data_IF_540871940704
#
_entry.id   IF_540871940704
#
_cell.length_a   1.000
_cell.length_b   1.000
_cell.length_c   1.000
_cell.angle_alpha   90.00
_cell.angle_beta   90.00
_cell.angle_gamma   90.00
#
_symmetry.space_group_name_H-M   'P 1'
#
loop_
_entity.id
_entity.type
_entity.pdbx_description
1 polymer ?
#
# COMPACT_ATOMS: atom_id res chain seq x y z
N UNK A 1 -74.62 9.15 -30.58
CA UNK A 1 -73.35 9.50 -31.77
C UNK A 1 -72.41 9.76 -29.98
N UNK A 2 -71.12 9.21 -30.10
CA UNK A 2 -70.03 9.09 -29.58
C UNK A 2 -69.12 8.59 -29.57
N UNK A 3 -68.13 9.14 -30.86
CA UNK A 3 -66.96 7.85 -31.57
C UNK A 3 -65.68 8.49 -30.59
N UNK A 4 -65.36 7.99 -30.04
CA UNK A 4 -63.93 7.81 -29.55
C UNK A 4 -63.13 7.91 -30.21
N UNK A 5 -62.38 8.93 -30.84
CA UNK A 5 -61.32 8.96 -31.83
C UNK A 5 -60.10 8.40 -30.91
N UNK A 6 -59.46 7.20 -30.96
CA UNK A 6 -57.68 6.48 -30.52
C UNK A 6 -56.92 7.59 -30.89
N UNK A 7 -56.12 8.87 -30.61
CA UNK A 7 -54.76 8.77 -31.39
C UNK A 7 -54.11 8.07 -31.01
N UNK A 8 -53.51 7.38 -31.94
CA UNK A 8 -52.25 6.71 -31.70
C UNK A 8 -50.71 7.26 -31.53
N UNK A 9 -50.05 7.38 -30.74
CA UNK A 9 -49.12 7.96 -30.56
C UNK A 9 -48.02 7.10 -31.28
N UNK A 10 -47.27 7.84 -32.37
CA UNK A 10 -46.46 7.17 -33.30
C UNK A 10 -44.91 6.71 -32.42
N UNK A 11 -44.70 5.54 -32.20
CA UNK A 11 -43.50 5.23 -31.22
C UNK A 11 -42.18 5.48 -32.15
N UNK A 12 -41.57 6.72 -31.28
CA UNK A 12 -40.41 7.06 -31.37
C UNK A 12 -39.29 6.01 -31.43
N UNK A 13 -38.94 4.96 -32.14
CA UNK A 13 -37.63 4.14 -32.14
C UNK A 13 -36.83 5.17 -31.44
N UNK A 14 -36.06 4.72 -29.94
CA UNK A 14 -34.67 5.33 -30.06
C UNK A 14 -33.72 4.80 -30.07
N UNK A 15 -33.09 4.58 -31.38
CA UNK A 15 -32.20 4.25 -31.58
C UNK A 15 -30.67 4.53 -30.92
N UNK A 16 -30.71 3.74 -30.08
CA UNK A 16 -29.42 3.74 -29.01
C UNK A 16 -28.48 3.75 -29.67
N UNK A 17 -27.66 4.64 -30.42
CA UNK A 17 -26.21 4.42 -31.41
C UNK A 17 -25.44 4.31 -29.76
N UNK A 18 -25.07 2.49 -29.77
CA UNK A 18 -23.78 2.01 -29.45
C UNK A 18 -22.64 2.89 -29.35
N UNK A 19 -22.00 4.03 -28.96
CA UNK A 19 -21.32 4.65 -29.14
C UNK A 19 -19.93 3.66 -29.46
N UNK A 20 -19.06 3.65 -30.15
CA UNK A 20 -17.97 3.00 -30.86
C UNK A 20 -17.25 3.51 -29.55
N UNK A 21 -16.34 2.26 -28.76
CA UNK A 21 -15.70 2.75 -27.62
C UNK A 21 -14.04 3.19 -28.37
N UNK A 22 -13.15 4.13 -28.07
CA UNK A 22 -11.98 4.46 -28.38
C UNK A 22 -10.90 3.34 -28.19
N UNK A 23 -10.24 3.14 -28.96
CA UNK A 23 -9.66 1.66 -28.92
C UNK A 23 -8.28 1.49 -28.10
N UNK A 24 -7.71 0.61 -26.98
CA UNK A 24 -6.82 1.22 -26.48
C UNK A 24 -6.96 2.61 -24.72
N UNK A 25 -8.50 2.85 -24.93
CA UNK A 25 -8.53 3.64 -23.75
C UNK A 25 -9.52 3.50 -22.53
N UNK A 26 -9.22 3.52 -21.09
CA UNK A 26 -10.22 2.88 -20.11
C UNK A 26 -10.90 3.25 -19.98
N UNK A 27 -12.19 2.30 -19.76
CA UNK A 27 -13.57 3.01 -19.29
C UNK A 27 -13.99 4.02 -18.99
N UNK A 28 -12.94 4.54 -17.94
CA UNK A 28 -13.14 6.12 -17.35
C UNK A 28 -12.60 7.11 -17.97
N UNK A 29 -11.94 7.02 -19.07
CA UNK A 29 -11.50 8.26 -20.03
C UNK A 29 -11.57 8.01 -21.18
N UNK A 30 -12.75 6.91 -21.35
CA UNK A 30 -13.35 7.20 -23.34
C UNK A 30 -14.66 8.42 -23.03
N UNK A 31 -14.66 9.00 -22.41
CA UNK A 31 -15.56 10.37 -22.26
C UNK A 31 -14.64 11.55 -22.76
N UNK A 32 -13.09 11.21 -22.66
CA UNK A 32 -12.38 12.67 -23.50
C UNK A 32 -12.17 12.32 -24.76
N UNK A 33 -12.32 11.08 -25.33
CA UNK A 33 -12.35 10.81 -27.02
C UNK A 33 -14.01 10.75 -27.51
N UNK A 34 -14.83 11.64 -26.76
CA UNK A 34 -16.39 11.87 -27.85
C UNK A 34 -16.50 12.74 -27.80
N UNK A 35 -16.65 13.06 -29.20
CA UNK A 35 -17.19 14.33 -29.83
C UNK A 35 -16.68 14.21 -31.62
N UNK A 36 -16.54 15.10 -32.59
CA UNK A 36 -16.12 15.39 -33.84
C UNK A 36 -14.65 16.31 -33.72
N UNK A 37 -14.24 16.91 -32.29
CA UNK A 37 -13.17 17.47 -31.66
C UNK A 37 -12.18 16.66 -30.44
N UNK A 38 -11.45 16.50 -30.79
CA UNK A 38 -10.56 15.91 -29.98
C UNK A 38 -9.32 17.00 -29.88
N UNK A 39 -8.76 17.29 -28.08
CA UNK A 39 -7.80 18.29 -27.64
C UNK A 39 -7.17 17.26 -26.81
N UNK A 40 -5.83 17.71 -27.81
CA UNK A 40 -4.70 16.87 -26.73
C UNK A 40 -4.77 17.35 -25.28
N UNK A 41 -4.37 16.54 -24.44
CA UNK A 41 -4.11 16.83 -23.11
C UNK A 41 -3.39 17.42 -22.41
N UNK A 42 -2.18 17.48 -22.72
CA UNK A 42 -0.68 18.49 -22.20
C UNK A 42 -1.06 19.86 -23.50
N UNK A 43 -1.39 19.28 -24.28
CA UNK A 43 -1.15 20.74 -25.70
C UNK A 43 -2.66 21.36 -25.66
N UNK A 44 -2.20 23.03 -26.39
CA UNK A 44 -3.80 23.70 -26.39
C UNK A 44 -4.01 22.97 -28.16
N UNK A 45 -3.62 22.05 -28.68
CA UNK A 45 -3.89 21.43 -30.14
C UNK A 45 -5.24 20.91 -30.00
N UNK A 46 -5.94 21.39 -31.06
CA UNK A 46 -7.08 20.89 -30.98
C UNK A 46 -7.47 20.32 -33.04
N UNK A 47 -7.51 19.08 -32.96
CA UNK A 47 -7.62 17.78 -33.78
C UNK A 47 -8.89 17.65 -34.51
N UNK A 48 -8.92 17.26 -35.23
CA UNK A 48 -10.73 16.13 -35.77
C UNK A 48 -10.18 14.81 -35.19
N UNK A 49 -11.52 14.27 -34.57
CA UNK A 49 -11.65 13.08 -33.49
C UNK A 49 -11.18 11.89 -34.73
N UNK A 50 -11.03 11.93 -36.28
CA UNK A 50 -11.08 11.06 -37.08
C UNK A 50 -9.53 10.66 -37.41
N UNK A 51 -8.68 11.69 -36.64
CA UNK A 51 -6.88 11.42 -36.16
C UNK A 51 -6.68 10.51 -34.89
N UNK A 52 -7.51 10.67 -34.20
CA UNK A 52 -6.91 9.47 -33.04
C UNK A 52 -7.43 8.42 -33.32
N UNK A 53 -5.56 7.53 -33.27
CA UNK A 53 -5.70 6.16 -33.61
C UNK A 53 -5.50 5.91 -35.50
N UNK A 54 -5.13 6.97 -35.63
CA UNK A 54 -4.89 6.92 -37.30
C UNK A 54 -3.06 7.05 -37.84
N UNK A 55 -2.25 6.09 -36.83
CA UNK A 55 -1.18 5.34 -37.12
C UNK A 55 -0.38 6.84 -36.85
N UNK A 56 -0.89 8.15 -36.97
CA UNK A 56 0.21 9.13 -36.99
C UNK A 56 0.30 9.80 -35.66
N UNK A 57 1.61 10.44 -35.06
CA UNK A 57 1.81 11.57 -33.92
C UNK A 57 1.45 12.80 -33.90
N UNK A 58 0.34 13.03 -33.85
CA UNK A 58 0.23 14.48 -33.68
C UNK A 58 0.06 15.62 -32.43
N UNK A 59 -0.05 14.30 -31.18
CA UNK A 59 -0.07 15.50 -29.78
C UNK A 59 1.46 15.23 -29.43
N UNK A 60 1.94 16.00 -29.04
CA UNK A 60 3.16 16.20 -28.21
C UNK A 60 3.36 15.47 -26.74
N UNK A 61 2.16 14.81 -26.31
CA UNK A 61 1.95 13.80 -24.65
C UNK A 61 1.69 12.87 -25.74
N UNK A 62 1.36 12.49 -26.92
CA UNK A 62 0.54 11.16 -27.71
C UNK A 62 -0.47 10.12 -27.10
N UNK A 63 -1.45 11.66 -26.95
CA UNK A 63 -2.73 11.47 -26.41
C UNK A 63 -3.87 11.08 -27.48
N UNK A 64 -3.54 11.51 -29.17
CA UNK A 64 -4.11 10.97 -29.95
C UNK A 64 -4.14 9.99 -30.08
N UNK A 65 -3.55 8.87 -30.04
CA UNK A 65 -2.82 7.64 -30.37
C UNK A 65 -2.66 6.89 -29.46
N UNK A 66 -4.02 6.53 -28.46
CA UNK A 66 -3.96 5.29 -27.16
C UNK A 66 -4.33 4.14 -27.83
N UNK A 67 -4.12 3.60 -28.66
CA UNK A 67 -4.73 2.66 -29.71
C UNK A 67 -3.88 2.17 -30.97
N UNK A 68 -2.77 2.70 -30.84
CA UNK A 68 -1.91 2.03 -32.04
C UNK A 68 -0.19 2.63 -31.25
N UNK A 69 0.57 2.27 -32.14
CA UNK A 69 1.97 2.36 -31.67
C UNK A 69 2.73 3.86 -32.34
N UNK A 70 1.98 4.42 -32.93
CA UNK A 70 2.37 5.47 -33.69
C UNK A 70 3.51 6.32 -32.69
N UNK A 71 3.33 6.68 -31.07
CA UNK A 71 3.45 7.85 -30.17
C UNK A 71 4.80 7.15 -29.54
N UNK A 72 5.27 5.87 -30.15
CA UNK A 72 5.95 5.26 -28.89
C UNK A 72 7.79 5.76 -28.43
N UNK A 73 7.90 7.31 -29.15
CA UNK A 73 9.04 7.91 -29.02
C UNK A 73 8.99 8.99 -28.19
N UNK A 74 7.85 9.29 -28.03
CA UNK A 74 7.76 10.59 -26.96
C UNK A 74 8.31 10.08 -25.46
N UNK A 75 8.90 10.97 -24.65
CA UNK A 75 9.45 10.32 -23.76
C UNK A 75 8.13 9.92 -22.43
N UNK A 76 7.66 10.05 -22.59
CA UNK A 76 6.22 9.99 -22.01
C UNK A 76 5.39 8.55 -22.09
N UNK A 77 5.36 8.09 -20.99
CA UNK A 77 4.93 6.21 -20.57
C UNK A 77 3.32 6.25 -21.93
N UNK A 78 3.65 6.15 -23.12
CA UNK A 78 2.27 5.43 -23.69
C UNK A 78 1.71 4.43 -23.66
N UNK A 79 0.72 4.27 -23.01
CA UNK A 79 0.21 2.80 -22.47
C UNK A 79 -1.16 2.73 -22.95
N UNK A 80 -1.13 1.47 -24.03
CA UNK A 80 -2.79 0.75 -24.81
C UNK A 80 -3.19 0.08 -23.54
N UNK A 81 -4.90 0.64 -23.47
CA UNK A 81 -5.42 -0.35 -22.41
C UNK A 81 -6.04 -1.80 -22.88
N UNK A 82 -5.27 -2.81 -22.47
CA UNK A 82 -6.65 -4.27 -22.85
C UNK A 82 -7.85 -4.04 -21.73
N UNK A 83 -9.37 -4.42 -22.46
CA UNK A 83 -9.80 -4.39 -21.53
C UNK A 83 -10.37 -5.95 -20.70
N UNK A 84 -9.58 -7.01 -21.51
CA UNK A 84 -9.47 -8.17 -20.98
C UNK A 84 -10.97 -8.66 -20.56
N UNK A 85 -11.93 -8.73 -21.04
CA UNK A 85 -13.20 -9.59 -20.23
C UNK A 85 -13.08 -10.49 -19.70
N UNK A 86 -13.85 -10.78 -18.66
CA UNK A 86 -13.71 -12.05 -17.75
C UNK A 86 -12.16 -12.47 -17.21
N UNK A 87 -10.97 -11.63 -17.81
CA UNK A 87 -9.48 -11.70 -16.97
C UNK A 87 -9.88 -10.70 -16.49
N UNK A 88 -8.41 -10.32 -15.98
CA UNK A 88 -7.94 -8.89 -15.56
C UNK A 88 -7.57 -7.44 -16.07
N UNK A 89 -8.02 -6.55 -16.14
CA UNK A 89 -7.59 -5.45 -17.40
C UNK A 89 -6.38 -4.93 -16.94
N UNK A 90 -5.60 -4.17 -17.86
CA UNK A 90 -4.52 -4.44 -17.62
C UNK A 90 -3.91 -3.82 -18.67
N UNK A 91 -2.74 -2.67 -18.77
CA UNK A 91 -2.40 -1.42 -19.66
C UNK A 91 -0.89 -2.34 -20.08
N UNK A 92 -0.34 -2.15 -21.20
CA UNK A 92 0.74 -2.49 -21.70
C UNK A 92 1.30 -1.10 -22.47
N UNK A 93 2.34 -0.82 -22.91
CA UNK A 93 2.75 -0.20 -23.88
C UNK A 93 2.83 -0.03 -25.11
N UNK A 94 2.52 1.32 -25.50
CA UNK A 94 2.37 1.39 -26.50
C UNK A 94 3.10 0.32 -27.71
N UNK A 95 4.42 0.81 -27.50
CA UNK A 95 5.02 -0.43 -28.76
C UNK A 95 4.92 -1.79 -28.32
N UNK A 96 4.10 -2.73 -28.08
CA UNK A 96 3.79 -3.85 -28.18
C UNK A 96 2.30 -3.87 -28.81
N UNK A 97 1.96 -2.96 -28.98
CA UNK A 97 0.51 -2.64 -29.91
C UNK A 97 0.80 -3.05 -31.58
N UNK A 98 0.37 -4.60 -32.08
CA UNK A 98 0.45 -4.69 -33.69
C UNK A 98 2.69 -5.14 -33.60
N UNK A 99 2.69 -4.97 -32.99
CA UNK A 99 3.72 -6.09 -32.88
C UNK A 99 4.59 -6.98 -33.97
N UNK A 100 3.41 -8.07 -33.51
CA UNK A 100 3.21 -9.12 -33.50
C UNK A 100 3.11 -10.31 -32.66
N UNK A 101 3.15 -9.90 -31.21
CA UNK A 101 3.48 -11.03 -30.05
C UNK A 101 2.01 -10.85 -29.39
N UNK A 102 1.11 -11.51 -29.49
CA UNK A 102 0.04 -11.58 -28.28
C UNK A 102 0.51 -10.97 -26.35
N UNK A 103 0.43 -9.77 -26.22
CA UNK A 103 0.29 -9.44 -24.88
C UNK A 103 -0.78 -9.70 -24.22
N UNK A 104 -2.25 -9.38 -25.23
CA UNK A 104 -3.34 -8.88 -24.26
C UNK A 104 -4.23 -10.55 -24.15
N UNK A 105 -4.55 -10.92 -23.57
CA UNK A 105 -5.63 -12.46 -23.27
C UNK A 105 -6.62 -12.01 -24.23
N UNK A 106 -7.01 -10.89 -24.74
CA UNK A 106 -8.33 -10.41 -25.70
C UNK A 106 -7.82 -10.55 -27.32
N UNK A 107 -6.38 -10.95 -27.56
CA UNK A 107 -5.66 -10.00 -28.69
C UNK A 107 -5.81 -8.80 -29.11
N UNK A 108 -6.32 -7.51 -28.32
CA UNK A 108 -6.64 -6.48 -28.85
C UNK A 108 -5.97 -5.46 -29.33
N UNK A 109 -4.78 -5.68 -28.47
CA UNK A 109 -3.40 -5.56 -28.74
C UNK A 109 -2.93 -5.64 -30.39
N UNK A 110 -3.30 -7.35 -30.89
CA UNK A 110 -2.82 -7.29 -32.38
C UNK A 110 -3.82 -7.11 -33.25
N UNK A 111 -4.62 -6.60 -32.84
CA UNK A 111 -6.05 -6.29 -34.15
C UNK A 111 -6.13 -6.01 -35.62
N UNK A 112 -4.70 -5.57 -36.29
CA UNK A 112 -4.59 -5.43 -37.02
C UNK A 112 -4.56 -6.64 -38.10
N UNK A 113 -4.10 -7.73 -37.32
CA UNK A 113 -3.57 -8.89 -37.83
C UNK A 113 -4.15 -9.96 -37.46
N UNK A 114 -5.21 -9.60 -36.68
CA UNK A 114 -6.07 -10.70 -35.81
C UNK A 114 -5.56 -12.17 -35.61
N UNK A 115 -4.36 -12.36 -35.14
CA UNK A 115 -3.42 -13.57 -35.21
C UNK A 115 -3.63 -14.18 -33.95
N UNK A 116 -4.32 -13.04 -32.27
CA UNK A 116 -4.29 -13.90 -31.19
C UNK A 116 -5.51 -14.16 -31.07
N UNK A 117 -5.45 -15.30 -30.07
CA UNK A 117 -6.54 -16.18 -29.72
C UNK A 117 -7.47 -15.49 -28.32
N UNK A 118 -8.34 -15.76 -27.69
CA UNK A 118 -9.00 -14.85 -26.67
C UNK A 118 -8.60 -16.46 -25.58
N UNK A 119 -7.84 -16.19 -24.86
CA UNK A 119 -7.62 -17.05 -23.69
C UNK A 119 -8.04 -16.38 -22.19
N UNK A 120 -8.54 -15.33 -22.02
CA UNK A 120 -8.80 -14.30 -20.87
C UNK A 120 -9.46 -15.17 -19.93
N UNK A 121 -10.92 -16.27 -20.56
CA UNK A 121 -11.69 -17.26 -19.68
C UNK A 121 -11.00 -18.05 -18.85
N UNK A 122 -9.81 -18.60 -19.57
CA UNK A 122 -8.84 -19.42 -18.56
C UNK A 122 -7.88 -18.69 -17.78
N UNK A 123 -7.31 -17.27 -18.17
CA UNK A 123 -6.36 -16.72 -17.24
C UNK A 123 -6.90 -16.37 -16.22
N UNK A 124 -8.53 -15.51 -16.13
CA UNK A 124 -9.35 -14.90 -15.31
C UNK A 124 -10.12 -16.22 -14.23
N UNK A 125 -9.86 -17.98 -14.69
CA UNK A 125 -10.56 -19.12 -13.93
C UNK A 125 -10.48 -18.66 -12.31
N UNK A 126 -8.90 -18.28 -11.85
CA UNK A 126 -8.24 -18.70 -10.74
C UNK A 126 -8.80 -17.44 -9.92
N UNK A 127 -8.97 -16.61 -10.24
CA UNK A 127 -9.59 -15.11 -10.36
C UNK A 127 -11.03 -15.06 -9.43
N UNK A 128 -11.69 -15.33 -10.65
CA UNK A 128 -13.31 -15.82 -10.59
C UNK A 128 -13.64 -16.72 -9.24
N UNK A 129 -12.22 -17.79 -9.57
CA UNK A 129 -12.94 -18.40 -8.53
C UNK A 129 -12.59 -18.11 -6.57
N UNK A 130 -11.74 -17.66 -6.91
CA UNK A 130 -11.18 -17.34 -5.37
C UNK A 130 -12.51 -16.00 -5.43
N UNK A 131 -12.62 -15.02 -5.58
CA UNK A 131 -13.80 -14.37 -6.01
C UNK A 131 -14.99 -14.65 -5.35
N UNK A 132 -15.49 -16.19 -6.13
CA UNK A 132 -16.69 -16.85 -6.14
C UNK A 132 -16.86 -16.92 -4.43
N UNK A 133 -15.81 -17.74 -4.05
CA UNK A 133 -15.28 -18.06 -2.40
C UNK A 133 -15.54 -17.59 -1.23
N UNK A 134 -15.26 -16.37 -1.41
CA UNK A 134 -14.74 -14.91 -1.01
C UNK A 134 -16.26 -14.59 -1.05
N UNK A 135 -16.72 -14.07 -1.57
CA UNK A 135 -18.29 -13.95 -2.05
C UNK A 135 -19.19 -15.23 -1.46
N UNK A 136 -19.10 -16.41 -1.50
CA UNK A 136 -19.30 -16.68 -0.33
C UNK A 136 -19.92 -17.11 0.62
N UNK A 137 -18.13 -16.98 1.37
CA UNK A 137 -17.69 -16.62 2.54
C UNK A 137 -18.42 -15.18 3.11
N UNK A 138 -18.44 -14.11 2.16
CA UNK A 138 -19.10 -13.48 3.06
C UNK A 138 -20.60 -12.78 3.01
N UNK A 139 -20.86 -13.94 2.49
CA UNK A 139 -22.77 -13.81 1.97
C UNK A 139 -22.97 -14.48 3.34
N UNK A 140 -22.28 -15.87 3.85
CA UNK A 140 -22.51 -16.63 4.91
C UNK A 140 -22.16 -15.17 6.49
N UNK A 141 -21.39 -14.70 6.20
CA UNK A 141 -21.44 -13.76 7.68
C UNK A 141 -22.39 -12.65 7.83
N UNK A 142 -22.48 -11.69 6.40
CA UNK A 142 -23.78 -11.34 6.53
C UNK A 142 -25.30 -12.09 6.79
N UNK A 143 -25.09 -12.98 6.42
CA UNK A 143 -26.39 -13.52 6.80
C UNK A 143 -26.59 -13.96 8.61
N UNK A 144 -25.38 -14.56 8.99
CA UNK A 144 -25.18 -14.69 10.41
C UNK A 144 -25.57 -13.16 10.96
N UNK A 145 -24.74 -12.23 10.80
CA UNK A 145 -24.96 -10.75 11.57
C UNK A 145 -26.20 -10.36 11.20
N UNK A 146 -26.91 -10.69 10.23
CA UNK A 146 -28.49 -10.55 10.24
C UNK A 146 -29.00 -10.84 11.13
N UNK A 147 -28.58 -12.13 11.41
CA UNK A 147 -29.73 -12.87 12.57
C UNK A 147 -29.29 -12.72 14.28
N UNK A 148 -28.24 -12.62 14.27
CA UNK A 148 -27.71 -11.72 15.84
C UNK A 148 -28.39 -10.45 15.59
N UNK A 149 -28.28 -9.50 14.50
CA UNK A 149 -29.26 -8.27 14.86
C UNK A 149 -30.94 -8.25 14.76
N UNK A 150 -31.27 -9.36 14.60
CA UNK A 150 -32.84 -9.76 14.70
C UNK A 150 -32.78 -10.18 16.20
N UNK A 151 -31.94 -10.84 16.65
CA UNK A 151 -32.03 -11.27 18.01
C UNK A 151 -31.86 -10.17 19.06
N UNK A 152 -31.52 -9.44 18.51
CA UNK A 152 -31.01 -8.34 19.71
C UNK A 152 -32.38 -7.25 20.15
N UNK A 153 -33.05 -7.12 21.18
CA UNK A 153 -33.55 -5.64 21.05
C UNK A 153 -33.08 -4.18 20.90
N UNK A 154 -33.05 -3.43 20.06
CA UNK A 154 -32.18 -1.91 20.19
C UNK A 154 -32.87 -1.39 20.88
N UNK A 155 -34.04 -1.50 21.84
CA UNK A 155 -34.03 -0.50 22.99
C UNK A 155 -33.07 -0.78 23.81
N UNK A 156 -33.19 -1.99 24.65
CA UNK A 156 -32.31 -2.86 25.67
C UNK A 156 -30.72 -2.48 25.33
N UNK A 157 -30.27 -2.58 24.24
CA UNK A 157 -28.61 -2.60 23.58
C UNK A 157 -28.24 -0.66 23.57
N UNK A 158 -29.58 0.01 23.38
CA UNK A 158 -29.46 1.77 23.32
C UNK A 158 -29.49 2.26 25.18
N UNK A 159 -30.10 1.64 25.65
CA UNK A 159 -29.91 1.51 27.46
C UNK A 159 -28.39 1.37 27.85
N UNK A 160 -28.27 -0.09 27.77
CA UNK A 160 -26.72 -0.80 28.26
C UNK A 160 -25.77 0.16 27.14
N UNK A 161 -25.83 0.89 25.65
CA UNK A 161 -24.88 1.47 25.71
C UNK A 161 -24.74 2.92 26.28
N UNK A 162 -25.65 3.32 26.90
CA UNK A 162 -26.08 4.54 27.46
C UNK A 162 -25.69 4.28 28.84
N UNK A 163 -25.77 3.19 29.86
CA UNK A 163 -25.53 2.84 31.37
C UNK A 163 -23.50 3.09 30.45
N UNK A 164 -23.15 2.30 29.57
CA UNK A 164 -22.03 2.50 30.06
C UNK A 164 -21.14 3.49 29.27
N UNK A 165 -21.84 4.29 28.60
CA UNK A 165 -21.15 5.79 28.60
C UNK A 165 -21.64 6.55 29.69
N UNK A 166 -22.39 6.56 30.44
CA UNK A 166 -22.24 7.08 32.07
C UNK A 166 -21.32 6.78 33.02
N UNK A 167 -20.48 5.67 32.89
CA UNK A 167 -19.40 4.95 33.42
C UNK A 167 -18.21 5.50 33.32
N UNK A 168 -18.34 6.00 32.00
CA UNK A 168 -16.59 6.27 31.39
C UNK A 168 -16.13 7.24 31.90
N UNK A 169 -16.91 8.33 32.39
CA UNK A 169 -16.06 9.52 33.35
C UNK A 169 -15.47 9.39 34.80
N UNK A 170 -16.69 8.19 35.44
CA UNK A 170 -15.46 7.42 36.65
C UNK A 170 -14.46 6.42 36.66
N UNK A 171 -14.20 5.88 35.08
CA UNK A 171 -13.42 5.29 34.99
C UNK A 171 -12.01 5.89 34.52
N UNK A 172 -12.26 7.30 33.44
CA UNK A 172 -11.25 8.33 33.35
C UNK A 172 -11.05 8.88 34.41
N UNK A 173 -11.46 9.29 35.64
CA UNK A 173 -10.67 9.75 36.37
C UNK A 173 -10.14 8.51 37.15
N UNK A 174 -10.57 7.87 37.53
CA UNK A 174 -9.90 6.71 38.66
C UNK A 174 -7.90 6.48 37.67
N UNK A 175 -8.56 6.69 36.34
CA UNK A 175 -7.25 6.28 35.55
C UNK A 175 -6.05 7.40 35.47
N UNK A 176 -6.94 8.77 35.86
CA UNK A 176 -5.90 9.53 35.62
C UNK A 176 -5.66 9.77 37.32
N UNK A 177 -6.36 9.32 38.42
CA UNK A 177 -5.53 9.20 39.53
C UNK A 177 -4.98 8.50 40.18
N UNK A 178 -5.02 7.39 39.47
CA UNK A 178 -3.80 6.05 39.62
C UNK A 178 -2.58 6.67 39.00
N UNK A 179 -2.51 7.15 37.54
CA UNK A 179 -1.38 8.16 36.63
C UNK A 179 -0.58 8.97 37.65
N UNK A 180 -1.47 9.63 38.14
CA UNK A 180 -1.06 10.78 38.80
C UNK A 180 -0.23 10.39 40.20
N UNK A 181 -0.64 8.96 41.03
CA UNK A 181 -0.38 8.84 42.02
C UNK A 181 0.86 7.65 41.33
N UNK A 182 0.95 7.16 40.58
CA UNK A 182 2.15 6.32 39.22
C UNK A 182 3.92 7.25 39.52
N UNK A 183 3.29 8.40 38.25
CA UNK A 183 4.30 9.62 37.67
C UNK A 183 5.35 9.90 38.75
N UNK A 184 4.90 10.14 40.37
CA UNK A 184 5.79 10.55 41.12
C UNK A 184 6.59 9.46 41.62
N UNK A 185 6.19 8.12 41.54
CA UNK A 185 6.82 6.63 42.49
C UNK A 185 8.03 5.82 41.09
N UNK A 186 7.25 6.03 39.85
CA UNK A 186 8.21 6.32 38.71
C UNK A 186 9.49 7.11 38.37
N UNK A 187 9.15 8.72 38.85
CA UNK A 187 10.47 9.49 39.30
C UNK A 187 11.32 8.99 40.15
N UNK A 188 10.55 8.75 41.38
CA UNK A 188 11.39 8.34 42.26
C UNK A 188 11.97 7.27 42.17
N UNK A 189 11.77 6.30 41.47
CA UNK A 189 12.38 4.83 41.01
C UNK A 189 13.45 5.41 40.01
N UNK A 190 13.61 5.70 38.79
CA UNK A 190 14.24 6.32 38.16
C UNK A 190 15.58 6.74 38.72
N UNK A 191 15.37 7.97 39.67
CA UNK A 191 16.17 8.99 40.26
C UNK A 191 17.11 7.80 41.27
N UNK A 192 16.01 7.10 41.59
CA UNK A 192 16.78 5.77 42.90
C UNK A 192 18.09 5.05 42.20
N UNK A 193 17.48 4.49 40.71
CA UNK A 193 18.27 3.56 39.79
C UNK A 193 19.75 4.28 39.85
N UNK A 194 19.34 5.92 38.74
CA UNK A 194 20.05 6.48 38.45
C UNK A 194 21.38 7.05 39.47
N UNK A 195 21.10 7.36 41.19
CA UNK A 195 21.80 7.04 42.44
C UNK A 195 22.60 6.10 42.86
N UNK A 196 22.07 4.68 42.27
CA UNK A 196 22.88 3.37 42.75
C UNK A 196 23.98 3.45 41.69
N UNK A 197 23.51 3.86 40.09
CA UNK A 197 24.44 3.50 39.22
C UNK A 197 25.85 4.78 39.42
N UNK A 198 25.94 5.92 39.74
CA UNK A 198 26.88 6.81 40.06
C UNK A 198 27.26 6.59 41.09
N UNK A 199 26.76 5.92 42.62
CA UNK A 199 27.41 5.69 43.75
C UNK A 199 28.65 4.68 43.48
N UNK A 200 28.25 3.30 42.44
CA UNK A 200 28.88 2.11 41.75
C UNK A 200 30.12 2.94 41.28
N UNK A 201 30.22 3.82 40.07
CA UNK A 201 30.89 4.42 39.34
C UNK A 201 31.85 4.50 40.06
N UNK A 202 31.67 5.79 41.30
CA UNK A 202 32.47 6.40 42.01
C UNK A 202 33.29 5.31 42.97
N UNK A 203 32.73 4.33 43.68
CA UNK A 203 33.64 3.25 44.15
C UNK A 203 34.64 2.93 43.27
N UNK A 204 34.16 2.09 42.07
CA UNK A 204 35.44 1.79 40.92
C UNK A 204 36.27 2.63 41.00
N UNK A 205 36.16 3.92 40.37
CA UNK A 205 37.20 5.03 40.35
C UNK A 205 38.28 5.29 41.71
N UNK A 206 37.40 5.05 42.81
CA UNK A 206 38.23 5.37 44.13
C UNK A 206 39.09 3.84 44.22
N UNK A 207 38.62 2.70 44.02
CA UNK A 207 39.26 1.46 43.79
C UNK A 207 40.52 1.61 42.69
N UNK A 208 40.28 1.97 41.33
CA UNK A 208 41.33 2.81 40.88
C UNK A 208 42.31 3.45 41.44
N UNK A 209 41.75 4.55 41.50
CA UNK A 209 42.90 5.70 42.10
C UNK A 209 43.75 4.93 43.31
N UNK A 210 43.34 4.72 44.04
CA UNK A 210 44.29 3.66 45.04
C UNK A 210 44.79 1.96 44.39
N UNK A 211 44.55 1.97 43.41
CA UNK A 211 45.59 1.07 42.65
C UNK A 211 46.63 1.62 41.68
N UNK A 212 46.64 2.87 41.82
CA UNK A 212 47.27 3.61 40.54
C UNK A 212 48.27 4.74 41.65
N UNK A 213 47.86 4.66 42.73
CA UNK A 213 48.71 5.43 43.20
C UNK A 213 49.48 5.04 44.00
N UNK A 214 50.99 5.37 43.39
CA UNK A 214 52.79 4.63 43.96
C UNK A 214 52.61 5.21 45.15
N UNK A 215 53.01 3.92 46.21
CA UNK A 215 53.35 4.96 47.68
C UNK A 215 55.04 4.93 47.03
N UNK A 216 55.45 6.15 47.42
CA UNK A 216 56.42 6.51 47.58
C UNK A 216 56.77 5.85 48.97
N UNK A 217 57.66 4.75 48.47
CA UNK A 217 58.32 3.81 49.49
C UNK A 217 60.11 4.32 49.59
N UNK A 218 60.02 5.23 50.90
CA UNK A 218 61.38 6.28 51.35
C UNK A 218 62.67 4.39 51.06
N UNK A 219 63.79 5.05 50.21
CA UNK A 219 64.63 4.67 50.52
C UNK A 219 65.66 5.02 51.41
N UNK A 220 65.24 4.47 52.93
CA UNK A 220 66.52 4.53 53.96
C UNK A 220 67.06 3.32 53.98
N UNK A 221 68.45 3.12 54.30
CA UNK A 221 69.66 1.89 54.55
C UNK A 221 69.93 1.15 55.43
N UNK A 222 69.91 0.09 55.12
CA UNK A 222 71.05 -0.38 55.93
C UNK A 222 71.54 -1.68 55.37
N UNK A 223 73.30 -2.00 55.25
CA UNK A 223 74.45 -2.69 54.54
C UNK A 223 74.41 -3.77 55.93
N UNK A 224 74.56 -5.00 55.85
CA UNK A 224 75.26 -6.04 55.83
C UNK A 224 76.04 -7.09 55.12
N UNK A 225 77.15 -6.90 54.60
CA UNK A 225 77.76 -7.97 54.14
C UNK A 225 78.02 -9.52 55.34
N UNK A 226 78.25 -10.68 54.23
CA UNK A 226 79.38 -11.76 54.98
C UNK A 226 78.76 -12.46 54.15
N UNK A 227 79.63 -13.81 54.15
CA UNK A 227 80.60 -13.75 53.29
C UNK A 227 80.85 -15.91 52.94
N UNK A 228 80.76 -16.15 51.56
CA UNK A 228 81.86 -17.69 51.60
C UNK A 228 80.97 -18.82 52.02
N UNK A 229 80.37 -19.53 50.87
CA UNK A 229 81.45 -20.97 50.23
C UNK A 229 80.66 -21.94 50.49
N UNK A 230 80.52 -23.34 49.45
CA UNK A 230 81.61 -23.92 49.57
C UNK A 230 80.57 -25.25 48.28
N UNK A 231 81.33 -25.43 47.35
CA UNK A 231 81.56 -26.11 46.49
C UNK A 231 80.27 -26.94 46.01
N UNK A 232 80.63 -27.26 44.42
CA UNK A 232 79.29 -27.89 43.62
C UNK A 232 80.16 -29.73 43.35
N UNK A 233 79.99 -31.01 43.34
CA UNK A 233 80.49 -31.94 43.05
C UNK A 233 79.68 -32.57 41.76
N UNK A 234 80.61 -33.06 41.26
CA UNK A 234 80.29 -33.82 39.77
C UNK A 234 81.04 -33.71 38.47
N UNK A 235 81.75 -34.04 37.67
CA UNK A 235 81.81 -35.47 37.14
C UNK A 235 83.24 -35.82 36.43
N UNK A 236 83.44 -37.02 36.47
CA UNK A 236 84.53 -37.97 35.43
C UNK A 236 85.46 -36.94 34.33
#
# INVERSE_FOLDING_TARGET
MCLALRRSAPFVSVILHARALTRGVAPVDQAKYTGDVFKCFSDDVSLLSSVVNDDFCDCADGSDEPGTAACTLIQQEQLFYCPNEKSTPRYIYASRVGDGICDCCDGSDEWKKGSCTNSCVEEGRVHQQAARLEMESMRKGLLSKAQALASVDPAARKKEAAALRATLPTFEQEVKERKLALDPLRESLESAEVAVLLWQQQQQQEQQQDQDDPQDEDHEKEDDQEEEGEEEEEEE
#
